data_IF_575432006540
#
_entry.id   IF_575432006540
#
_cell.length_a   1.000
_cell.length_b   1.000
_cell.length_c   1.000
_cell.angle_alpha   90.00
_cell.angle_beta   90.00
_cell.angle_gamma   90.00
#
_symmetry.space_group_name_H-M   'P 1'
#
loop_
_entity.id
_entity.type
_entity.pdbx_description
1 polymer ?
#
# COMPACT_ATOMS: atom_id res chain seq x y z
N UNK A 1 10.04 3.07 -2.45
CA UNK A 1 8.92 2.84 -2.34
C UNK A 1 7.87 2.60 -3.47
N UNK A 2 7.11 1.84 -2.92
CA UNK A 2 5.83 1.22 -3.59
C UNK A 2 5.19 2.60 -4.00
N UNK A 3 4.28 2.88 -6.14
CA UNK A 3 3.92 3.97 -6.37
C UNK A 3 2.75 3.37 -6.63
N UNK A 4 2.46 2.21 -7.26
CA UNK A 4 1.45 1.66 -7.45
C UNK A 4 1.00 0.27 -7.45
N UNK A 5 -0.35 -0.83 -7.27
CA UNK A 5 -0.49 -1.78 -7.33
C UNK A 5 -1.84 -2.42 -8.38
N UNK A 6 -1.35 -3.26 -9.12
CA UNK A 6 -2.22 -3.47 -10.24
C UNK A 6 -2.63 -5.15 -9.58
N UNK A 7 -3.81 -5.70 -9.53
CA UNK A 7 -4.01 -6.14 -9.24
C UNK A 7 -4.95 -7.36 -10.35
N UNK A 8 -4.53 -8.77 -10.00
CA UNK A 8 -5.01 -9.69 -11.46
C UNK A 8 -4.89 -9.10 -12.75
N UNK A 9 -3.44 -8.70 -13.33
CA UNK A 9 -3.02 -8.38 -14.56
C UNK A 9 -2.02 -9.45 -14.77
N UNK A 10 -0.52 -9.32 -14.46
CA UNK A 10 0.26 -10.14 -15.01
C UNK A 10 0.66 -11.32 -14.10
N UNK A 11 0.15 -11.53 -12.40
CA UNK A 11 -0.60 -12.24 -10.99
C UNK A 11 -1.07 -12.08 -10.56
N UNK A 12 -1.47 -12.33 -9.27
CA UNK A 12 -2.77 -12.07 -8.17
C UNK A 12 -2.20 -10.50 -8.20
N UNK A 13 -0.92 -10.15 -7.64
CA UNK A 13 -0.50 -8.33 -7.68
C UNK A 13 0.59 -8.41 -8.54
N UNK A 14 0.74 -6.79 -8.65
CA UNK A 14 2.16 -6.54 -9.35
C UNK A 14 2.12 -5.11 -8.95
N UNK A 15 3.31 -4.82 -8.16
CA UNK A 15 3.76 -3.71 -7.86
C UNK A 15 4.58 -2.81 -8.63
N UNK A 16 4.21 -1.49 -8.64
CA UNK A 16 5.17 -0.56 -9.49
C UNK A 16 5.67 0.09 -9.03
N UNK A 17 7.39 0.68 -8.51
CA UNK A 17 8.24 1.37 -7.74
C UNK A 17 8.28 2.77 -8.65
N UNK A 18 8.01 2.79 -9.56
CA UNK A 18 7.35 3.83 -10.34
C UNK A 18 6.64 3.96 -11.39
N UNK A 19 6.20 5.44 -11.98
CA UNK A 19 4.64 5.80 -12.67
C UNK A 19 4.97 5.38 -14.12
N UNK A 20 6.28 4.98 -14.59
CA UNK A 20 6.34 4.21 -15.55
C UNK A 20 6.79 2.69 -16.01
N UNK A 21 5.83 2.39 -14.87
CA UNK A 21 6.36 0.80 -14.50
C UNK A 21 7.95 0.19 -15.37
N UNK A 22 8.97 0.67 -14.86
CA UNK A 22 9.95 0.53 -15.61
C UNK A 22 10.69 -0.82 -14.14
N UNK A 23 10.07 -0.53 -12.94
CA UNK A 23 10.46 -1.31 -11.83
C UNK A 23 9.18 -2.01 -11.31
N UNK A 24 9.39 -3.42 -11.90
CA UNK A 24 8.37 -4.18 -11.06
C UNK A 24 8.33 -5.40 -10.22
N UNK A 25 7.60 -5.55 -9.28
CA UNK A 25 7.73 -6.98 -8.71
C UNK A 25 6.46 -7.66 -8.84
N UNK A 26 6.62 -8.98 -8.89
CA UNK A 26 5.54 -9.44 -9.14
C UNK A 26 5.28 -10.80 -8.32
N UNK A 27 4.01 -10.65 -7.73
CA UNK A 27 3.62 -11.44 -6.37
C UNK A 27 2.32 -12.31 -6.56
N UNK A 28 2.31 -13.30 -6.06
CA UNK A 28 1.95 -14.49 -6.19
C UNK A 28 1.19 -14.72 -4.79
N UNK A 29 -0.21 -14.61 -4.26
CA UNK A 29 -0.28 -14.93 -3.17
C UNK A 29 -1.55 -16.02 -2.66
N UNK A 30 -0.97 -17.36 -1.72
CA UNK A 30 -2.04 -17.99 -1.51
C UNK A 30 -2.21 -18.16 -0.01
N UNK A 31 -3.54 -18.02 0.36
CA UNK A 31 -3.76 -17.89 1.86
C UNK A 31 -3.91 -19.50 2.27
N UNK A 32 -3.47 -20.39 1.74
CA UNK A 32 -3.52 -22.03 2.14
C UNK A 32 -1.79 -21.92 3.72
N UNK A 33 -2.35 -22.94 4.51
CA UNK A 33 -1.89 -23.03 5.44
C UNK A 33 -1.04 -24.30 5.67
N UNK A 34 0.46 -24.58 6.08
CA UNK A 34 0.82 -25.22 6.57
C UNK A 34 1.51 -26.14 5.18
N UNK A 35 1.70 -25.87 3.80
CA UNK A 35 1.85 -25.59 2.72
C UNK A 35 3.41 -25.86 2.44
N UNK A 36 3.72 -27.75 2.02
CA UNK A 36 4.45 -28.58 1.23
C UNK A 36 5.19 -27.78 0.66
N UNK A 37 6.65 -28.30 0.39
CA UNK A 37 7.94 -27.80 -0.43
C UNK A 37 7.00 -28.55 -2.06
N UNK A 38 6.47 -29.43 -2.30
CA UNK A 38 5.73 -29.61 -3.79
C UNK A 38 4.52 -29.14 -4.13
N UNK A 39 3.84 -28.54 -2.84
CA UNK A 39 2.90 -27.56 -3.52
C UNK A 39 3.51 -26.04 -3.57
N UNK A 40 4.64 -25.58 -3.18
CA UNK A 40 5.31 -24.95 -3.23
C UNK A 40 5.63 -24.51 -4.53
N UNK A 41 6.53 -25.70 -4.88
CA UNK A 41 6.53 -25.41 -6.38
C UNK A 41 5.56 -25.21 -7.74
N UNK A 42 4.69 -26.08 -7.30
CA UNK A 42 2.89 -25.82 -8.09
C UNK A 42 3.05 -24.26 -7.98
N UNK A 43 2.28 -23.68 -7.43
CA UNK A 43 2.03 -22.18 -6.58
C UNK A 43 3.45 -21.28 -7.65
N UNK A 44 4.61 -21.19 -7.81
CA UNK A 44 5.38 -20.56 -8.45
C UNK A 44 5.25 -20.77 -9.79
N UNK A 45 4.77 -21.56 -10.82
CA UNK A 45 4.33 -21.55 -12.36
C UNK A 45 4.45 -20.42 -13.09
N UNK A 46 3.35 -19.63 -12.07
CA UNK A 46 2.92 -18.12 -13.12
C UNK A 46 3.81 -17.37 -13.34
N UNK A 47 4.93 -17.15 -11.42
CA UNK A 47 6.11 -16.21 -11.23
C UNK A 47 7.05 -17.02 -12.48
N UNK A 48 7.06 -18.46 -12.60
CA UNK A 48 8.25 -18.62 -13.65
C UNK A 48 7.83 -18.34 -15.08
N UNK A 49 6.65 -18.42 -15.35
CA UNK A 49 6.11 -17.84 -16.58
C UNK A 49 6.60 -15.97 -16.50
N UNK A 50 6.14 -15.62 -15.55
CA UNK A 50 6.62 -14.22 -15.90
C UNK A 50 7.91 -13.78 -16.21
N UNK A 51 9.19 -14.75 -15.21
CA UNK A 51 10.48 -14.33 -15.19
C UNK A 51 11.10 -15.35 -16.83
N UNK A 52 10.23 -15.79 -17.75
CA UNK A 52 10.91 -16.21 -18.82
C UNK A 52 10.01 -15.23 -19.91
N UNK A 53 9.59 -14.52 -19.35
CA UNK A 53 8.84 -13.61 -20.56
C UNK A 53 9.68 -12.00 -20.92
N UNK A 54 9.57 -11.54 -22.07
CA UNK A 54 10.37 -10.51 -22.35
C UNK A 54 9.99 -9.41 -21.00
N UNK A 55 9.39 -9.04 -20.41
CA UNK A 55 9.48 -8.11 -19.49
C UNK A 55 10.52 -8.76 -17.93
N UNK A 56 10.99 -7.48 -17.79
CA UNK A 56 11.54 -7.37 -16.70
C UNK A 56 11.40 -6.70 -15.20
N UNK A 57 11.03 -8.45 -14.27
CA UNK A 57 10.67 -8.17 -13.01
C UNK A 57 11.78 -7.97 -11.88
N UNK A 58 12.29 -7.04 -10.79
CA UNK A 58 13.10 -7.15 -10.13
C UNK A 58 13.22 -8.25 -8.84
N UNK A 59 12.02 -8.38 -8.74
CA UNK A 59 11.03 -9.65 -7.54
C UNK A 59 10.48 -10.23 -8.17
N UNK A 60 10.55 -11.68 -7.63
CA UNK A 60 9.67 -12.41 -7.48
C UNK A 60 8.83 -12.63 -5.92
N UNK A 61 7.91 -13.03 -5.69
CA UNK A 61 7.40 -12.86 -4.53
C UNK A 61 6.47 -13.79 -4.43
N UNK A 62 6.37 -15.41 -3.52
CA UNK A 62 5.71 -15.78 -3.31
C UNK A 62 5.08 -15.66 -1.93
N UNK A 63 3.96 -15.56 -1.34
CA UNK A 63 3.72 -15.18 -0.46
C UNK A 63 2.54 -15.97 -0.16
N UNK A 64 2.67 -16.62 1.34
CA UNK A 64 1.97 -18.31 1.88
C UNK A 64 1.16 -17.93 3.28
N UNK A 65 0.36 -17.97 3.59
CA UNK A 65 0.22 -18.13 5.25
C UNK A 65 1.11 -19.17 6.28
N UNK A 66 1.02 -19.99 5.44
CA UNK A 66 2.06 -20.54 6.05
C UNK A 66 2.67 -22.22 5.80
N UNK A 67 3.69 -22.49 6.40
CA UNK A 67 4.35 -23.67 5.47
C UNK A 67 4.84 -24.38 6.75
N UNK A 68 5.05 -25.73 5.76
CA UNK A 68 5.95 -27.15 6.74
C UNK A 68 6.73 -26.77 7.03
N UNK A 69 7.13 -27.70 8.11
CA UNK A 69 8.47 -27.42 8.84
C UNK A 69 9.75 -28.27 8.03
N UNK A 70 9.35 -29.17 7.31
CA UNK A 70 9.98 -29.49 6.16
C UNK A 70 10.70 -28.98 5.23
N UNK A 71 10.26 -27.37 4.74
CA UNK A 71 10.55 -26.47 4.13
C UNK A 71 11.85 -25.51 4.34
N UNK A 72 11.67 -25.04 5.71
CA UNK A 72 12.79 -24.08 6.07
C UNK A 72 14.00 -24.67 7.25
N UNK A 73 15.64 -24.64 6.46
CA UNK A 73 16.61 -24.33 7.90
C UNK A 73 15.99 -23.61 8.81
N UNK A 74 15.85 -22.69 8.91
CA UNK A 74 15.67 -21.68 9.50
C UNK A 74 14.33 -20.96 9.80
N UNK A 75 13.46 -21.78 10.76
CA UNK A 75 12.07 -21.10 10.90
C UNK A 75 11.54 -19.98 11.02
N UNK A 76 12.95 -19.23 12.06
CA UNK A 76 12.74 -17.79 12.64
C UNK A 76 12.43 -16.74 11.37
N UNK A 77 12.93 -16.82 10.10
CA UNK A 77 12.68 -16.11 9.12
C UNK A 77 11.39 -16.31 8.25
N UNK A 78 10.72 -15.48 8.51
CA UNK A 78 9.24 -14.83 7.92
C UNK A 78 9.10 -14.97 6.74
N UNK A 79 10.79 -13.93 6.13
CA UNK A 79 11.21 -13.34 4.55
C UNK A 79 12.28 -14.25 4.09
N UNK A 80 12.50 -14.99 3.21
CA UNK A 80 13.99 -15.86 2.64
C UNK A 80 13.67 -15.72 1.00
N UNK A 81 15.05 -16.49 0.99
CA UNK A 81 14.98 -16.71 -0.53
C UNK A 81 15.64 -18.37 -0.28
N UNK A 82 15.76 -18.78 -2.03
CA UNK A 82 16.32 -20.09 -1.60
C UNK A 82 17.03 -21.16 -0.55
N UNK A 83 18.11 -20.23 -0.37
CA UNK A 83 18.65 -20.54 0.67
C UNK A 83 18.70 -21.01 1.76
N UNK A 84 17.44 -20.36 2.23
CA UNK A 84 17.11 -20.88 3.37
C UNK A 84 15.90 -21.82 3.20
N UNK A 85 15.58 -23.03 2.25
CA UNK A 85 15.30 -23.93 1.96
C UNK A 85 16.05 -25.02 2.41
N UNK A 86 15.69 -26.31 3.05
CA UNK A 86 16.28 -27.39 3.18
C UNK A 86 16.88 -28.38 1.23
N UNK A 87 17.78 -29.05 1.48
CA UNK A 87 18.03 -29.20 0.17
C UNK A 87 17.29 -30.50 -0.43
N UNK A 88 16.35 -30.79 0.64
CA UNK A 88 15.32 -32.20 0.26
C UNK A 88 14.02 -30.84 -0.35
N UNK A 89 14.03 -30.10 0.12
CA UNK A 89 13.28 -29.04 0.00
C UNK A 89 13.06 -28.63 -1.70
N UNK A 90 14.36 -28.16 -1.83
CA UNK A 90 14.22 -27.58 -2.66
C UNK A 90 14.43 -28.49 -3.97
N UNK A 91 14.78 -29.54 -3.83
CA UNK A 91 14.42 -30.61 -5.13
C UNK A 91 12.86 -30.64 -5.27
N UNK A 92 11.87 -31.21 -4.13
CA UNK A 92 10.46 -31.01 -4.12
C UNK A 92 9.94 -29.75 -4.92
N UNK A 93 10.26 -29.00 -4.67
CA UNK A 93 9.90 -27.64 -5.42
C UNK A 93 10.12 -27.32 -6.30
N UNK A 94 11.54 -27.60 -7.02
CA UNK A 94 11.74 -28.14 -8.64
C UNK A 94 10.68 -29.12 -9.20
N UNK A 95 10.48 -30.09 -8.93
CA UNK A 95 9.46 -31.40 -9.14
C UNK A 95 8.12 -30.82 -9.20
N UNK A 96 7.63 -30.17 -8.09
CA UNK A 96 6.48 -29.55 -8.38
C UNK A 96 6.18 -28.75 -9.13
N UNK A 97 7.32 -27.16 -9.19
CA UNK A 97 6.93 -26.05 -10.68
C UNK A 97 7.18 -27.15 -11.97
N UNK A 98 7.92 -28.48 -11.95
CA UNK A 98 7.94 -29.08 -13.60
C UNK A 98 6.84 -30.09 -13.68
N UNK A 99 6.23 -30.43 -12.42
CA UNK A 99 4.68 -31.23 -12.61
C UNK A 99 3.92 -30.57 -13.33
N UNK A 100 3.50 -28.88 -12.61
CA UNK A 100 2.47 -28.37 -12.69
C UNK A 100 2.38 -27.74 -13.72
N UNK A 101 4.21 -26.90 -14.42
CA UNK A 101 4.36 -26.22 -15.69
C UNK A 101 4.04 -27.35 -16.98
N UNK A 102 4.12 -28.65 -16.89
CA UNK A 102 3.99 -29.44 -17.82
C UNK A 102 2.69 -29.69 -18.14
N UNK A 103 1.80 -29.68 -17.17
CA UNK A 103 0.23 -29.16 -17.14
C UNK A 103 -0.23 -28.50 -17.61
N UNK A 104 0.49 -27.25 -17.92
CA UNK A 104 -0.34 -26.06 -18.85
C UNK A 104 0.22 -25.28 -19.82
N UNK A 105 -0.42 -24.90 -20.43
CA UNK A 105 -1.00 -25.42 -22.13
C UNK A 105 0.02 -23.94 -22.25
N UNK A 106 0.14 -22.74 -20.93
CA UNK A 106 0.44 -21.26 -21.03
C UNK A 106 1.96 -21.30 -21.14
N UNK A 107 2.70 -22.26 -20.31
CA UNK A 107 4.34 -22.41 -20.27
C UNK A 107 4.92 -23.46 -21.23
N UNK A 108 5.64 -22.73 -22.02
CA UNK A 108 6.91 -23.00 -22.68
C UNK A 108 7.94 -24.05 -21.67
N UNK A 109 7.28 -25.81 -22.32
CA UNK A 109 8.22 -26.71 -21.96
C UNK A 109 9.47 -26.88 -21.77
N UNK A 110 10.00 -26.41 -23.15
CA UNK A 110 11.30 -25.84 -23.00
C UNK A 110 12.21 -25.01 -22.65
N UNK A 111 11.26 -24.40 -22.06
CA UNK A 111 12.15 -23.20 -20.92
C UNK A 111 11.92 -24.30 -19.16
N UNK A 112 11.30 -25.24 -19.26
CA UNK A 112 11.54 -25.96 -17.58
C UNK A 112 12.81 -26.85 -17.91
N UNK A 113 13.72 -25.93 -17.93
CA UNK A 113 15.66 -26.73 -18.07
C UNK A 113 15.76 -26.54 -16.37
N UNK A 114 16.60 -27.27 -15.91
CA UNK A 114 17.63 -27.06 -14.50
C UNK A 114 17.80 -25.66 -14.20
N UNK A 115 18.46 -25.54 -15.44
CA UNK A 115 19.04 -23.98 -14.83
C UNK A 115 18.13 -22.75 -15.12
N UNK A 116 17.29 -23.14 -15.22
CA UNK A 116 16.26 -22.01 -15.79
C UNK A 116 15.75 -21.90 -14.66
N UNK A 117 15.12 -22.84 -13.93
CA UNK A 117 14.32 -22.93 -11.91
C UNK A 117 15.42 -22.56 -11.77
N UNK A 118 16.82 -22.72 -11.59
CA UNK A 118 17.82 -22.77 -10.67
C UNK A 118 17.78 -21.35 -10.33
N UNK A 119 17.85 -20.79 -11.61
CA UNK A 119 18.06 -19.27 -11.83
C UNK A 119 16.78 -18.14 -11.34
N UNK A 120 15.79 -19.02 -11.42
CA UNK A 120 14.65 -18.59 -11.41
C UNK A 120 14.56 -18.02 -9.62
N UNK A 121 14.68 -19.41 -9.36
CA UNK A 121 14.31 -19.79 -7.89
C UNK A 121 15.35 -18.81 -6.76
N UNK A 122 17.00 -18.69 -7.52
CA UNK A 122 17.33 -17.18 -6.59
C UNK A 122 16.87 -15.90 -6.59
N UNK A 123 15.90 -15.79 -7.38
CA UNK A 123 15.34 -14.14 -7.19
C UNK A 123 14.03 -14.49 -6.79
N UNK A 124 13.55 -15.75 -6.20
CA UNK A 124 11.63 -15.77 -5.88
C UNK A 124 12.59 -15.13 -4.37
N UNK A 125 11.52 -14.38 -3.83
CA UNK A 125 11.29 -14.15 -2.09
C UNK A 125 10.16 -14.99 -1.63
N UNK A 126 10.34 -15.86 -0.77
CA UNK A 126 9.11 -16.86 -0.06
C UNK A 126 8.74 -15.41 1.70
N UNK A 127 7.90 -15.22 1.46
CA UNK A 127 6.61 -13.99 2.61
C UNK A 127 5.93 -14.74 3.23
N UNK A 128 6.28 -15.27 4.07
CA UNK A 128 4.90 -16.18 5.18
C UNK A 128 4.75 -15.32 6.17
N UNK A 129 3.33 -15.29 6.17
CA UNK A 129 2.25 -14.42 7.56
C UNK A 129 1.80 -15.54 8.11
N UNK A 130 2.95 -15.58 9.51
CA UNK A 130 1.94 -17.23 10.32
C UNK A 130 0.58 -16.29 10.91
N UNK A 131 -0.41 -16.11 10.84
CA UNK A 131 -1.52 -15.23 11.34
C UNK A 131 -1.53 -14.09 11.88
N UNK A 132 -1.45 -13.18 10.84
CA UNK A 132 -1.35 -11.81 11.37
C UNK A 132 -2.87 -11.59 11.10
N UNK A 133 -3.70 -10.87 11.77
CA UNK A 133 -4.56 -10.32 11.48
C UNK A 133 -5.14 -9.24 10.13
N UNK A 134 -6.10 -8.63 9.65
CA UNK A 134 -5.88 -8.52 8.70
C UNK A 134 -5.66 -6.99 8.67
N UNK A 135 -6.35 -6.47 10.02
CA UNK A 135 -5.63 -5.10 10.48
C UNK A 135 -4.53 -5.10 10.72
N UNK A 136 -3.49 -6.03 10.76
CA UNK A 136 -2.10 -6.06 11.61
C UNK A 136 -1.44 -5.35 10.22
N UNK A 137 -1.96 -5.61 8.89
CA UNK A 137 -1.14 -4.94 7.18
C UNK A 137 -1.29 -3.31 7.64
N UNK A 138 -2.70 -3.28 7.86
CA UNK A 138 -3.34 -1.84 8.18
C UNK A 138 -2.17 -1.15 9.50
N UNK A 139 -2.02 -1.14 10.01
CA UNK A 139 -1.28 -1.12 11.36
C UNK A 139 0.25 -1.00 10.61
N UNK A 140 0.74 -1.79 9.74
CA UNK A 140 1.69 -1.60 9.33
C UNK A 140 2.05 -0.76 8.39
N UNK A 141 1.05 -0.37 7.53
CA UNK A 141 1.38 1.30 6.64
C UNK A 141 0.89 2.48 7.53
N UNK A 142 0.94 2.58 8.43
CA UNK A 142 0.72 3.57 9.98
C UNK A 142 1.72 3.63 10.67
N UNK A 143 2.47 2.68 10.73
CA UNK A 143 3.43 1.64 11.82
C UNK A 143 4.40 2.69 12.69
N UNK A 144 4.43 3.88 12.07
CA UNK A 144 5.23 5.42 12.24
C UNK A 144 4.21 5.42 13.52
N UNK A 145 3.04 5.79 13.82
CA UNK A 145 1.58 6.73 14.31
C UNK A 145 0.89 5.76 15.05
N UNK A 146 1.44 4.46 15.87
CA UNK A 146 0.55 3.54 16.62
C UNK A 146 -0.32 4.29 17.68
N UNK A 147 -0.08 5.90 17.51
CA UNK A 147 -1.52 6.41 18.71
C UNK A 147 -2.42 6.92 17.95
N UNK A 148 -2.30 6.93 16.42
CA UNK A 148 -3.55 7.41 16.21
C UNK A 148 -4.56 6.69 15.48
N UNK A 149 -4.85 5.36 15.61
CA UNK A 149 -5.69 4.41 15.24
C UNK A 149 -5.85 3.59 16.40
N UNK A 150 -7.11 4.22 16.76
CA UNK A 150 -7.60 3.96 18.27
C UNK A 150 -7.57 2.61 18.33
N UNK A 151 -8.78 2.42 17.29
CA UNK A 151 -9.53 1.01 17.48
C UNK A 151 -9.26 -0.26 16.44
N UNK A 152 -9.39 -1.37 16.50
CA UNK A 152 -9.52 -2.22 15.58
C UNK A 152 -10.13 -2.48 14.90
N UNK A 153 -11.77 -1.85 15.10
CA UNK A 153 -12.80 -1.39 14.09
C UNK A 153 -12.36 -0.26 13.57
N UNK A 154 -11.64 0.11 13.49
CA UNK A 154 -11.25 1.89 12.11
C UNK A 154 -10.04 0.90 11.15
N UNK A 155 -9.03 0.07 12.11
CA UNK A 155 -8.15 -0.69 11.18
C UNK A 155 -8.90 -1.68 9.95
N UNK A 156 -10.17 -2.46 10.61
CA UNK A 156 -10.58 -3.51 9.77
C UNK A 156 -11.44 -2.84 8.22
N UNK A 157 -12.06 -1.31 9.17
CA UNK A 157 -12.05 -0.64 7.84
C UNK A 157 -12.17 -0.35 6.57
N UNK A 158 -10.60 0.05 7.31
CA UNK A 158 -9.57 0.43 6.29
C UNK A 158 -9.21 -0.38 5.29
N UNK A 159 -8.87 -1.83 6.06
CA UNK A 159 -8.83 -2.96 5.33
C UNK A 159 -10.04 -3.50 4.43
N UNK A 160 -11.12 -3.92 5.10
CA UNK A 160 -11.84 -3.94 3.88
C UNK A 160 -12.64 -2.73 3.04
N UNK A 161 -11.93 -1.67 2.59
CA UNK A 161 -12.17 -0.24 2.04
C UNK A 161 -11.18 -0.51 0.86
N UNK A 162 -10.06 -0.93 1.43
CA UNK A 162 -8.63 -1.69 -0.01
C UNK A 162 -8.62 -2.63 -0.26
N UNK A 163 -9.73 -3.56 0.73
CA UNK A 163 -10.08 -5.30 -0.42
C UNK A 163 -11.63 -5.17 -1.52
N UNK A 164 -12.09 -3.94 -1.01
CA UNK A 164 -13.26 -3.93 -1.66
C UNK A 164 -13.07 -2.58 -3.26
N UNK A 165 -12.04 -1.67 -3.11
CA UNK A 165 -11.60 -0.98 -4.44
C UNK A 165 -10.59 -2.15 -4.68
N UNK A 166 -9.70 -2.82 -4.34
CA UNK A 166 -9.25 -3.85 -5.11
C UNK A 166 -10.03 -5.01 -6.19
N UNK A 167 -11.20 -5.28 -5.53
CA UNK A 167 -12.31 -6.16 -5.88
C UNK A 167 -12.70 -5.15 -6.74
N UNK A 168 -13.64 -4.05 -6.87
CA UNK A 168 -14.10 -3.24 -7.86
C UNK A 168 -13.24 -2.89 -9.11
N UNK A 169 -11.69 -2.57 -8.85
CA UNK A 169 -10.62 -2.27 -10.38
C UNK A 169 -10.45 -3.66 -11.07
N UNK A 170 -10.46 -5.19 -10.28
CA UNK A 170 -10.67 -6.33 -10.50
C UNK A 170 -11.55 -6.43 -12.03
N UNK A 171 -13.12 -5.87 -12.11
CA UNK A 171 -13.95 -5.89 -12.69
C UNK A 171 -14.14 -4.67 -13.45
N UNK A 172 -13.25 -3.41 -13.52
CA UNK A 172 -13.09 -2.74 -14.60
C UNK A 172 -12.80 -2.99 -16.12
N UNK A 173 -12.27 -3.49 -16.28
CA UNK A 173 -12.00 -4.43 -17.55
C UNK A 173 -11.75 -5.67 -17.77
N UNK A 174 -11.86 -6.21 -18.85
CA UNK A 174 -11.72 -7.36 -19.36
C UNK A 174 -10.44 -7.70 -20.05
N UNK A 175 -9.44 -8.83 -19.37
CA UNK A 175 -7.73 -8.63 -19.83
C UNK A 175 -7.52 -9.83 -20.42
N UNK A 176 -8.83 -11.09 -20.66
CA UNK A 176 -8.71 -12.24 -20.52
C UNK A 176 -8.23 -11.95 -22.17
N UNK A 177 -7.12 -12.90 -22.85
CA UNK A 177 -6.61 -12.82 -24.42
C UNK A 177 -6.02 -11.68 -24.53
N UNK A 178 -5.86 -10.18 -23.90
CA UNK A 178 -4.78 -9.47 -24.22
C UNK A 178 -3.73 -9.66 -24.34
N UNK A 179 -3.17 -9.27 -25.43
CA UNK A 179 -1.87 -9.07 -25.38
C UNK A 179 -1.16 -7.69 -25.30
N UNK A 180 -0.25 -7.68 -24.50
CA UNK A 180 0.55 -6.36 -24.17
C UNK A 180 2.10 -6.72 -24.45
N UNK A 181 2.26 -4.84 -25.07
CA UNK A 181 3.68 -5.20 -25.46
C UNK A 181 4.92 -4.60 -24.55
N UNK A 182 4.33 -3.62 -23.89
CA UNK A 182 4.72 -2.67 -22.80
C UNK A 182 4.16 -2.94 -21.17
N UNK A 183 4.99 -2.89 -19.97
CA UNK A 183 5.03 -2.67 -18.96
C UNK A 183 3.45 -1.87 -18.11
N UNK A 184 3.67 -0.72 -19.02
CA UNK A 184 3.11 0.60 -18.60
C UNK A 184 1.83 0.33 -19.34
N UNK A 185 1.42 -0.19 -20.73
CA UNK A 185 0.33 -0.13 -21.04
C UNK A 185 -0.88 -1.50 -20.26
N UNK A 186 -0.08 -2.00 -19.05
CA UNK A 186 -1.32 -2.25 -18.10
C UNK A 186 -2.29 -1.77 -16.92
N UNK A 187 -1.32 -0.35 -17.05
CA UNK A 187 -2.15 0.88 -16.46
C UNK A 187 -3.49 1.01 -17.13
N UNK A 188 -3.26 1.29 -18.14
CA UNK A 188 -4.44 1.40 -19.55
C UNK A 188 -5.71 0.92 -18.73
N UNK A 189 -5.44 -0.15 -18.18
CA UNK A 189 -6.68 -1.21 -17.95
C UNK A 189 -7.25 -0.69 -16.62
N UNK A 190 -6.55 0.29 -15.94
CA UNK A 190 -7.38 1.12 -14.91
C UNK A 190 -7.63 0.17 -13.21
N UNK A 191 -6.91 -0.91 -13.19
CA UNK A 191 -6.85 -2.46 -12.20
C UNK A 191 -5.91 -1.32 -10.65
N UNK A 192 -5.10 -0.46 -11.77
CA UNK A 192 -4.34 0.18 -10.45
C UNK A 192 -4.67 0.47 -9.55
N UNK A 193 -4.21 0.47 -8.03
CA UNK A 193 -4.27 1.28 -6.82
C UNK A 193 -2.79 1.83 -6.60
N UNK A 194 -3.12 3.06 -6.42
CA UNK A 194 -2.10 4.28 -5.99
C UNK A 194 -1.83 3.87 -4.83
N UNK A 195 -0.15 4.21 -4.15
CA UNK A 195 -0.25 4.80 -2.57
C UNK A 195 -1.04 5.61 -2.28
N UNK A 196 -1.02 6.44 -3.08
CA UNK A 196 -1.72 8.15 -2.83
C UNK A 196 -3.25 7.63 -2.57
N UNK A 197 -4.04 7.03 -3.12
CA UNK A 197 -5.28 6.10 -2.92
C UNK A 197 -5.34 5.61 -1.71
N UNK A 198 -4.66 4.90 -1.67
CA UNK A 198 -4.40 4.37 -0.12
C UNK A 198 -4.39 4.88 1.13
N UNK A 199 -3.40 5.89 1.07
CA UNK A 199 -3.16 6.99 2.05
C UNK A 199 -4.54 8.20 2.20
N UNK A 200 -5.02 8.59 1.11
CA UNK A 200 -6.51 9.25 1.03
C UNK A 200 -7.22 8.45 1.82
N UNK A 201 -8.11 7.24 1.39
CA UNK A 201 -8.48 6.57 2.00
C UNK A 201 -8.62 6.17 3.93
N UNK A 202 -7.34 6.18 4.14
CA UNK A 202 -6.67 5.92 5.36
C UNK A 202 -7.47 7.12 6.04
N UNK A 203 -6.42 8.24 5.92
CA UNK A 203 -6.93 9.37 6.32
C UNK A 203 -8.53 9.93 6.53
N UNK A 204 -9.47 9.79 5.51
CA UNK A 204 -11.17 9.80 5.55
C UNK A 204 -11.49 9.03 6.36
N UNK A 205 -10.88 7.66 7.08
CA UNK A 205 -11.56 6.44 7.50
C UNK A 205 -10.98 7.16 9.26
N UNK A 206 -9.68 7.69 9.51
CA UNK A 206 -9.52 8.17 10.65
C UNK A 206 -10.59 9.58 11.10
N UNK A 207 -10.11 10.82 10.05
CA UNK A 207 -11.15 11.36 10.67
C UNK A 207 -12.86 11.52 10.29
N UNK A 208 -13.38 10.33 9.49
CA UNK A 208 -14.38 10.65 9.11
C UNK A 208 -15.11 11.43 8.47
N UNK A 209 -14.21 11.62 8.01
CA UNK A 209 -14.23 12.66 6.58
C UNK A 209 -13.72 12.92 5.71
N UNK A 210 -14.33 13.55 4.01
CA UNK A 210 -13.46 13.96 2.95
C UNK A 210 -12.16 14.39 3.44
N UNK A 211 -10.95 14.75 3.42
CA UNK A 211 -10.63 15.70 3.46
C UNK A 211 -10.13 16.45 2.13
N UNK A 212 -11.01 16.40 1.42
CA UNK A 212 -10.56 16.92 0.10
C UNK A 212 -12.28 17.43 -0.57
N UNK A 213 -13.29 17.65 0.19
CA UNK A 213 -14.80 17.95 0.13
C UNK A 213 -14.40 19.44 -0.38
N UNK A 214 -15.20 19.92 -1.23
CA UNK A 214 -15.83 21.16 -1.62
C UNK A 214 -16.16 21.74 -0.24
N UNK A 215 -16.52 21.65 0.69
CA UNK A 215 -17.03 22.19 2.08
C UNK A 215 -16.36 23.18 2.97
N UNK A 216 -16.00 23.88 3.22
CA UNK A 216 -15.38 24.65 4.02
C UNK A 216 -15.50 24.11 5.42
N UNK A 217 -14.42 23.49 6.68
CA UNK A 217 -14.64 23.19 7.42
C UNK A 217 -15.32 24.00 8.66
N UNK A 218 -16.19 23.36 9.42
CA UNK A 218 -17.56 24.70 10.49
C UNK A 218 -16.18 25.75 11.26
N UNK A 219 -15.28 24.83 11.79
CA UNK A 219 -14.05 25.08 12.47
C UNK A 219 -13.91 26.26 11.94
N UNK A 220 -13.32 25.78 10.52
CA UNK A 220 -12.45 27.15 9.17
C UNK A 220 -13.07 28.15 9.64
N UNK A 221 -14.70 28.51 9.44
CA UNK A 221 -15.48 29.38 8.63
C UNK A 221 -14.98 31.06 9.60
N UNK A 222 -14.59 30.87 10.66
CA UNK A 222 -14.53 32.19 11.34
C UNK A 222 -13.07 32.62 10.43
N UNK A 223 -12.08 32.00 10.23
CA UNK A 223 -10.64 32.42 9.28
C UNK A 223 -10.73 32.79 8.29
N UNK A 224 -11.81 32.05 7.50
CA UNK A 224 -12.30 32.42 6.09
C UNK A 224 -13.08 33.72 6.02
N UNK A 225 -13.92 34.11 6.48
CA UNK A 225 -14.75 35.36 6.83
C UNK A 225 -13.96 36.63 7.17
N UNK A 226 -13.01 36.08 7.78
CA UNK A 226 -11.64 37.03 8.25
C UNK A 226 -10.92 37.90 6.75
N UNK A 227 -11.02 37.00 6.30
CA UNK A 227 -10.06 37.50 4.32
C UNK A 227 -11.23 38.51 3.95
N UNK A 228 -10.77 39.19 2.98
CA UNK A 228 -11.55 39.79 2.29
C UNK A 228 -12.40 38.85 0.69
N UNK A 229 -13.33 39.51 0.76
CA UNK A 229 -14.91 38.10 -0.37
C UNK A 229 -13.97 38.01 -1.43
N UNK A 230 -13.40 38.76 -2.01
CA UNK A 230 -12.89 38.52 -3.59
C UNK A 230 -11.49 37.51 -3.46
N UNK A 231 -11.10 37.16 -1.92
CA UNK A 231 -9.55 36.17 -1.85
C UNK A 231 -9.98 35.36 -1.26
N UNK A 232 -11.56 35.11 -0.83
CA UNK A 232 -11.85 34.00 0.06
C UNK A 232 -12.05 32.67 -0.81
N UNK A 233 -12.10 32.53 -1.70
CA UNK A 233 -12.26 31.68 -3.07
C UNK A 233 -10.60 30.94 -2.74
N UNK A 234 -9.73 31.61 -3.75
CA UNK A 234 -8.52 31.92 -3.93
C UNK A 234 -7.71 31.14 -2.64
N UNK A 235 -7.80 31.53 -1.66
CA UNK A 235 -7.10 31.55 -0.15
C UNK A 235 -7.49 29.83 -0.10
N UNK A 236 -8.92 29.49 0.10
CA UNK A 236 -9.11 28.04 0.26
C UNK A 236 -9.16 26.96 -0.65
N UNK A 237 -9.14 27.04 -2.05
CA UNK A 237 -8.53 26.35 -3.11
C UNK A 237 -6.58 26.21 -2.72
N UNK A 238 -5.98 27.56 -2.30
CA UNK A 238 -4.65 27.05 -1.93
C UNK A 238 -4.29 26.00 -0.54
N UNK A 239 -5.14 26.82 0.35
CA UNK A 239 -5.24 25.78 1.71
C UNK A 239 -5.32 23.84 1.25
N UNK A 240 -6.27 23.94 0.48
CA UNK A 240 -6.83 22.44 -0.41
C UNK A 240 -5.66 22.06 -0.97
N UNK A 241 -5.17 22.95 -1.72
CA UNK A 241 -3.63 22.27 -2.59
C UNK A 241 -2.38 22.17 -1.65
N UNK A 242 -2.72 22.86 -0.36
CA UNK A 242 -1.60 22.72 0.28
C UNK A 242 -1.50 21.61 1.16
N UNK A 243 -2.79 20.76 1.57
CA UNK A 243 -3.19 19.50 2.10
C UNK A 243 -2.74 18.74 1.18
N UNK A 244 -3.43 18.40 -0.06
CA UNK A 244 -2.88 17.92 -1.41
C UNK A 244 -1.66 17.60 -1.04
N UNK A 245 -0.70 18.69 -1.27
CA UNK A 245 0.88 18.70 -1.80
C UNK A 245 1.58 17.99 -0.25
N UNK A 246 0.82 17.92 0.66
CA UNK A 246 1.36 17.47 1.85
C UNK A 246 1.39 16.04 2.21
N UNK A 247 -0.14 15.81 1.93
CA UNK A 247 -0.89 14.28 2.19
C UNK A 247 -0.15 13.74 0.74
N UNK A 248 0.60 13.93 -0.08
CA UNK A 248 0.80 13.09 -1.36
C UNK A 248 2.66 13.39 -1.44
N UNK A 249 2.98 14.05 -0.92
CA UNK A 249 4.52 14.20 -0.56
C UNK A 249 5.48 13.08 -0.28
N UNK A 250 6.16 12.80 -0.87
CA UNK A 250 7.03 11.12 -0.44
C UNK A 250 8.16 11.19 0.71
N UNK A 251 8.49 12.51 0.01
CA UNK A 251 9.98 13.24 0.91
C UNK A 251 9.63 13.70 2.33
N UNK A 252 8.24 13.74 2.46
CA UNK A 252 7.84 14.31 3.88
C UNK A 252 6.30 13.09 4.67
N UNK A 253 6.42 12.10 4.63
CA UNK A 253 5.44 11.43 4.44
C UNK A 253 5.23 11.18 5.66
N UNK A 254 6.54 10.90 6.66
CA UNK A 254 6.66 11.05 7.84
C UNK A 254 6.39 12.19 8.71
N UNK A 255 6.75 13.19 8.36
CA UNK A 255 6.13 14.74 8.84
C UNK A 255 4.82 14.98 8.43
N UNK A 256 4.08 14.47 7.76
CA UNK A 256 2.44 14.67 7.51
C UNK A 256 2.29 13.86 8.55
N UNK A 257 2.52 12.64 8.75
CA UNK A 257 1.58 11.76 10.09
C UNK A 257 2.25 12.44 11.26
N UNK A 258 3.48 12.52 11.39
CA UNK A 258 3.97 13.42 13.12
C UNK A 258 2.80 14.03 13.07
N UNK A 259 2.82 15.15 11.93
CA UNK A 259 2.36 16.87 12.09
C UNK A 259 0.66 16.21 12.32
N UNK A 260 -0.02 15.20 11.41
CA UNK A 260 -1.61 14.86 11.80
C UNK A 260 -1.59 14.15 13.48
N UNK A 261 -0.87 13.29 13.81
CA UNK A 261 -0.66 12.46 15.15
C UNK A 261 -0.64 13.63 16.34
N UNK A 262 0.05 14.50 16.16
CA UNK A 262 -0.37 15.86 17.18
C UNK A 262 -1.17 16.64 17.31
N UNK A 263 -1.60 17.10 16.18
CA UNK A 263 -2.84 17.74 15.55
C UNK A 263 -4.15 17.06 16.65
N UNK A 264 -4.41 15.46 16.10
CA UNK A 264 -5.32 14.56 16.13
C UNK A 264 -5.25 14.54 18.29
N UNK A 265 -4.21 14.22 18.64
CA UNK A 265 -3.71 14.11 20.39
C UNK A 265 -4.26 16.02 20.65
N UNK A 266 -4.12 16.99 20.12
CA UNK A 266 -4.37 18.09 20.28
C UNK A 266 -5.71 18.30 20.99
N UNK A 267 -6.04 18.04 19.54
CA UNK A 267 -8.08 18.35 19.78
C UNK A 267 -8.82 17.41 20.37
N UNK A 268 -8.03 16.11 21.13
CA UNK A 268 -8.90 14.99 21.57
C UNK A 268 -8.66 15.74 23.23
N UNK A 269 -7.15 16.26 23.76
CA UNK A 269 -6.51 17.36 24.61
C UNK A 269 -7.96 18.16 25.15
N UNK A 270 -8.10 18.87 24.09
CA UNK A 270 -8.58 20.37 23.89
C UNK A 270 -9.92 20.48 23.02
N UNK A 271 -11.05 19.78 23.29
CA UNK A 271 -12.00 19.41 22.09
C UNK A 271 -12.72 20.99 21.83
N UNK A 272 -13.06 21.78 22.59
CA UNK A 272 -13.45 22.86 22.72
C UNK A 272 -12.31 24.25 22.47
N UNK A 273 -11.48 23.86 22.33
CA UNK A 273 -10.37 25.06 21.72
C UNK A 273 -10.81 25.83 20.61
N UNK A 274 -10.76 26.94 20.32
CA UNK A 274 -10.48 27.66 18.61
C UNK A 274 -9.80 27.10 17.90
N UNK A 275 -9.61 26.76 16.81
CA UNK A 275 -8.70 26.57 15.90
C UNK A 275 -7.49 27.58 15.58
N UNK A 276 -7.48 28.58 16.16
CA UNK A 276 -6.43 29.62 16.87
C UNK A 276 -5.65 29.04 17.47
N UNK A 277 -6.01 28.27 19.25
CA UNK A 277 -5.51 28.20 20.04
C UNK A 277 -4.92 27.11 19.70
N UNK A 278 -5.31 25.80 19.06
CA UNK A 278 -5.08 25.26 18.65
C UNK A 278 -3.82 24.48 17.82
N UNK A 279 -3.76 25.80 16.61
CA UNK A 279 -2.42 26.31 15.99
C UNK A 279 -0.98 26.74 17.13
N UNK A 280 -1.49 27.56 17.84
CA UNK A 280 -0.55 28.00 18.47
C UNK A 280 0.37 26.81 19.70
N UNK A 281 -0.57 26.01 20.13
CA UNK A 281 -0.01 24.68 20.54
C UNK A 281 0.67 23.87 19.50
N UNK A 282 0.15 23.80 18.80
CA UNK A 282 0.68 22.68 17.54
C UNK A 282 2.14 23.46 17.53
N UNK A 283 2.06 24.74 16.93
CA UNK A 283 3.56 25.60 16.62
C UNK A 283 4.64 25.42 18.13
N UNK A 284 3.66 25.33 19.03
CA UNK A 284 5.02 25.67 20.10
C UNK A 284 5.49 24.00 20.25
N UNK A 285 5.21 22.81 19.56
CA UNK A 285 5.48 21.29 19.89
C UNK A 285 6.85 21.98 18.90
N UNK A 286 7.14 22.61 17.99
CA UNK A 286 8.02 22.55 17.03
C UNK A 286 8.41 21.95 15.70
N UNK A 287 8.81 20.52 16.41
CA UNK A 287 9.12 20.00 14.97
C UNK A 287 8.35 18.98 13.76
N UNK A 288 7.50 19.31 14.38
CA UNK A 288 6.44 18.08 13.32
C UNK A 288 6.20 19.40 12.32
N UNK A 289 6.03 20.35 12.84
CA UNK A 289 5.28 21.62 11.51
C UNK A 289 6.24 21.99 10.70
N UNK A 290 7.94 21.59 11.08
CA UNK A 290 8.70 22.24 10.14
C UNK A 290 9.32 21.07 9.24
N UNK A 291 8.51 19.55 9.89
CA UNK A 291 8.65 18.46 8.56
C UNK A 291 8.00 18.13 7.93
N UNK A 292 6.88 19.40 7.98
CA UNK A 292 5.91 19.36 6.76
C UNK A 292 6.12 20.78 6.00
N UNK A 293 6.99 21.26 4.73
CA UNK A 293 7.03 22.29 4.33
C UNK A 293 5.73 23.26 3.67
N UNK A 294 4.97 21.95 3.30
CA UNK A 294 3.87 22.74 2.30
C UNK A 294 2.53 23.23 2.71
N UNK A 295 2.70 23.02 4.10
CA UNK A 295 1.89 23.88 5.00
C UNK A 295 3.02 25.30 5.56
N UNK A 296 1.44 26.32 5.03
CA UNK A 296 1.86 27.75 5.66
C UNK A 296 0.92 27.89 6.76
N UNK A 297 1.27 29.19 7.40
CA UNK A 297 -0.04 29.29 8.94
C UNK A 297 -1.05 28.93 8.41
N UNK A 298 -1.86 29.60 7.26
CA UNK A 298 -3.22 29.62 7.01
C UNK A 298 -3.89 28.19 6.78
N UNK A 299 -2.89 27.22 5.70
CA UNK A 299 -3.28 26.13 5.02
C UNK A 299 -3.10 25.24 6.52
N UNK A 300 -2.21 25.24 7.27
CA UNK A 300 -2.08 24.29 8.51
C UNK A 300 -3.30 24.61 9.50
N UNK A 301 -3.74 25.88 9.52
CA UNK A 301 -5.17 25.54 10.59
C UNK A 301 -6.64 25.13 9.55
N UNK A 302 -6.10 25.42 8.30
CA UNK A 302 -7.57 24.81 7.44
C UNK A 302 -7.34 23.43 7.52
N UNK A 303 -6.19 22.71 7.73
CA UNK A 303 -5.79 21.37 8.38
C UNK A 303 -6.62 20.81 9.26
N UNK A 304 -5.73 21.44 10.39
CA UNK A 304 -6.50 21.32 11.90
C UNK A 304 -8.05 21.14 12.34
N UNK A 305 -8.66 22.23 11.07
CA UNK A 305 -9.91 22.58 11.17
C UNK A 305 -10.67 21.27 10.66
N UNK A 306 -10.17 21.03 9.38
CA UNK A 306 -10.58 19.96 8.61
C UNK A 306 -10.34 18.17 10.12
N UNK A 307 -9.40 18.17 10.58
CA UNK A 307 -9.30 16.90 11.48
C UNK A 307 -10.49 17.61 12.27
N UNK A 308 -10.33 18.35 13.27
CA UNK A 308 -11.35 18.87 14.39
C UNK A 308 -12.74 18.49 14.28
N UNK A 309 -13.36 19.33 12.79
CA UNK A 309 -14.63 18.61 12.17
C UNK A 309 -14.92 17.25 12.37
N UNK A 310 -13.86 16.54 11.54
CA UNK A 310 -13.84 15.05 11.42
C UNK A 310 -13.99 14.53 12.42
N UNK A 311 -13.27 14.88 13.58
CA UNK A 311 -13.18 13.88 15.04
C UNK A 311 -14.35 14.34 15.57
N UNK A 312 -15.12 15.31 15.71
CA UNK A 312 -16.54 15.90 16.34
C UNK A 312 -17.63 15.12 15.88
N UNK A 313 -17.56 14.65 14.67
CA UNK A 313 -19.03 13.93 13.86
C UNK A 313 -19.20 12.52 14.82
#
# INVERSE_FOLDING_TARGET
DIYYFVVDFFNDLTTGMNNMATRLWDVQSKGNHNVGPKAIGRELVTLFKNYMSEFTFETYILFVGSVSGALRKDPSLTVFGIENAKDTAVKLIKEGLVEEGNAKEYIDNSSLTDTNIDAFLKSVLFVIDDDKEPREYVRAIIKQHPNIVPEDKVLDAIFNEIRDKQSSKKNISVVEGVVIETTDEALNYCRHLTNNEIRLMTLQRIISRDPLSQGIPTSFIPIYNSWPPERQREMFEDCQGSLCRALFNKNAADGFWCLFENTYQLIIAHPDEPVQQLFVRLQALGDCVSRCPDFDAISLKYFISVVKDGIQQ
#
